data_IF_674234487833
#
_entry.id   IF_674234487833
#
_cell.length_a   1.000
_cell.length_b   1.000
_cell.length_c   1.000
_cell.angle_alpha   90.00
_cell.angle_beta   90.00
_cell.angle_gamma   90.00
#
_symmetry.space_group_name_H-M   'P 1'
#
loop_
_entity.id
_entity.type
_entity.pdbx_description
1 polymer ?
#
# COMPACT_ATOMS: atom_id res chain seq x y z
N UNK A 1 23.94 24.08 -30.37
CA UNK A 1 22.86 23.19 -29.76
C UNK A 1 23.46 22.40 -28.82
N UNK A 2 22.53 21.46 -27.70
CA UNK A 2 23.14 20.66 -26.75
C UNK A 2 21.69 19.46 -26.81
N UNK A 3 22.30 18.61 -27.18
CA UNK A 3 20.87 17.70 -27.58
C UNK A 3 19.88 17.76 -28.28
N UNK A 4 20.44 18.53 -29.52
CA UNK A 4 19.48 18.87 -30.46
C UNK A 4 18.10 20.05 -30.44
N UNK A 5 18.83 20.58 -29.09
CA UNK A 5 17.77 22.23 -28.65
C UNK A 5 18.49 23.42 -28.97
N UNK A 6 18.40 24.23 -29.80
CA UNK A 6 18.60 24.93 -30.05
C UNK A 6 18.89 26.44 -28.95
N UNK A 7 19.60 26.06 -28.05
CA UNK A 7 20.18 27.12 -27.03
C UNK A 7 20.66 28.75 -27.58
N UNK A 8 19.83 29.64 -27.13
CA UNK A 8 20.08 31.19 -27.65
C UNK A 8 21.44 31.03 -26.11
N UNK A 9 22.85 31.86 -26.83
CA UNK A 9 23.38 32.15 -26.03
C UNK A 9 24.27 33.56 -25.64
N UNK A 10 23.29 34.10 -26.23
CA UNK A 10 23.21 35.97 -25.97
C UNK A 10 23.49 36.05 -24.30
N UNK A 11 24.26 37.15 -23.78
CA UNK A 11 23.90 37.41 -22.27
C UNK A 11 22.20 38.09 -22.38
N UNK A 12 21.78 37.33 -21.34
CA UNK A 12 20.70 38.46 -20.88
C UNK A 12 20.87 39.59 -20.83
N UNK A 13 20.32 40.23 -21.47
CA UNK A 13 19.76 41.65 -20.99
C UNK A 13 18.39 42.27 -20.75
N UNK A 14 18.33 43.06 -19.65
CA UNK A 14 16.53 43.62 -19.14
C UNK A 14 15.98 43.56 -20.76
N UNK A 15 16.68 44.59 -21.96
CA UNK A 15 15.52 44.96 -23.07
C UNK A 15 15.55 43.57 -23.83
N UNK A 16 16.12 42.34 -23.84
CA UNK A 16 15.49 41.14 -24.64
C UNK A 16 14.75 40.74 -24.40
N UNK A 17 14.57 39.87 -23.10
CA UNK A 17 13.76 39.43 -21.98
C UNK A 17 13.02 40.28 -21.55
N UNK A 18 12.71 41.31 -21.78
CA UNK A 18 11.31 42.09 -20.58
C UNK A 18 11.49 41.67 -19.25
N UNK A 19 10.52 42.11 -18.55
CA UNK A 19 10.70 42.66 -17.24
C UNK A 19 10.08 41.74 -15.99
N UNK A 20 10.26 40.89 -15.11
CA UNK A 20 9.54 40.17 -14.52
C UNK A 20 8.06 40.04 -13.86
N UNK A 21 7.87 41.21 -14.40
CA UNK A 21 6.19 41.58 -14.00
C UNK A 21 5.29 40.93 -15.65
N UNK A 22 6.32 41.25 -16.47
CA UNK A 22 5.90 40.53 -17.79
C UNK A 22 5.93 39.37 -17.48
N UNK A 23 6.61 38.20 -17.08
CA UNK A 23 6.91 36.71 -17.02
C UNK A 23 5.85 36.60 -15.63
N UNK A 24 6.01 36.84 -14.79
CA UNK A 24 4.53 36.80 -13.85
C UNK A 24 3.39 36.33 -14.14
N UNK A 25 2.18 36.63 -14.95
CA UNK A 25 1.29 36.14 -15.28
C UNK A 25 1.22 34.70 -16.32
N UNK A 26 2.29 34.92 -16.92
CA UNK A 26 2.53 33.31 -17.34
C UNK A 26 2.44 32.31 -16.52
N UNK A 27 3.82 32.71 -15.77
CA UNK A 27 4.00 31.12 -14.92
C UNK A 27 2.56 31.63 -13.87
N UNK A 28 2.22 31.84 -13.77
CA UNK A 28 1.02 32.20 -12.76
C UNK A 28 -0.33 31.34 -13.84
N UNK A 29 -0.59 31.40 -15.30
CA UNK A 29 -0.95 30.79 -16.25
C UNK A 29 -0.88 29.30 -16.15
N UNK A 30 0.17 28.85 -15.95
CA UNK A 30 1.04 27.70 -16.71
C UNK A 30 0.70 26.67 -15.15
N UNK A 31 0.70 27.76 -13.64
CA UNK A 31 0.91 26.75 -12.65
C UNK A 31 -0.53 26.88 -12.44
N UNK A 32 -1.31 27.61 -12.63
CA UNK A 32 -3.07 26.78 -12.80
C UNK A 32 -3.50 26.38 -13.41
N UNK A 33 -3.00 25.84 -14.56
CA UNK A 33 -3.33 24.87 -15.63
C UNK A 33 -2.56 23.72 -15.00
N UNK A 34 -1.46 23.80 -14.55
CA UNK A 34 -0.72 22.61 -13.65
C UNK A 34 -1.87 21.92 -12.66
N UNK A 35 -2.27 22.83 -11.63
CA UNK A 35 -2.93 22.62 -10.69
C UNK A 35 -4.83 21.97 -11.12
N UNK A 36 -5.10 22.82 -11.93
CA UNK A 36 -6.25 22.26 -12.33
C UNK A 36 -6.03 21.17 -13.03
N UNK A 37 -4.98 20.25 -13.24
CA UNK A 37 -4.43 19.33 -14.59
C UNK A 37 -4.73 18.35 -13.41
N UNK A 38 -3.57 18.51 -12.38
CA UNK A 38 -3.25 17.83 -10.74
C UNK A 38 -5.21 17.26 -10.25
N UNK A 39 -5.61 18.42 -9.93
CA UNK A 39 -6.79 18.82 -9.22
C UNK A 39 -8.07 17.78 -10.10
N UNK A 40 -8.14 17.99 -11.48
CA UNK A 40 -8.65 16.81 -12.20
C UNK A 40 -8.05 15.51 -12.21
N UNK A 41 -6.97 15.20 -12.57
CA UNK A 41 -6.67 13.83 -12.02
C UNK A 41 -6.76 13.21 -10.54
N UNK A 42 -6.93 14.06 -9.54
CA UNK A 42 -7.42 13.81 -8.10
C UNK A 42 -8.87 13.32 -8.33
N UNK A 43 -9.40 14.40 -9.41
CA UNK A 43 -10.97 13.96 -9.00
C UNK A 43 -11.53 12.78 -9.65
N UNK A 44 -10.78 12.39 -10.87
CA UNK A 44 -11.03 10.69 -10.94
C UNK A 44 -10.15 9.81 -10.35
N UNK A 45 -9.41 10.26 -10.02
CA UNK A 45 -9.16 9.21 -8.88
C UNK A 45 -10.23 9.26 -7.08
N UNK A 46 -10.84 9.97 -7.35
CA UNK A 46 -11.71 10.04 -6.22
C UNK A 46 -13.36 9.26 -6.51
N UNK A 47 -13.55 9.22 -8.00
CA UNK A 47 -14.65 8.47 -8.16
C UNK A 47 -14.64 7.22 -7.86
N UNK A 48 -15.87 6.19 -7.09
CA UNK A 48 -16.01 5.28 -7.18
C UNK A 48 -15.71 4.02 -7.57
N UNK A 49 -14.77 3.25 -7.60
CA UNK A 49 -14.91 2.18 -8.54
C UNK A 49 -15.30 0.93 -7.63
N UNK A 50 -16.33 0.20 -8.43
CA UNK A 50 -16.70 -0.77 -7.94
C UNK A 50 -15.84 -2.19 -8.91
N UNK A 51 -15.43 -3.13 -8.13
CA UNK A 51 -14.88 -4.60 -8.08
C UNK A 51 -16.41 -5.61 -8.46
N UNK A 52 -16.59 -6.34 -9.40
CA UNK A 52 -17.37 -7.26 -10.02
C UNK A 52 -17.10 -8.52 -10.89
N UNK A 53 -17.26 -9.41 -11.04
CA UNK A 53 -16.96 -10.81 -11.34
C UNK A 53 -18.09 -10.57 -12.59
N UNK A 54 -17.36 -11.10 -13.63
CA UNK A 54 -18.19 -11.59 -14.43
C UNK A 54 -17.58 -13.25 -15.30
N UNK A 55 -18.65 -14.00 -15.59
CA UNK A 55 -19.02 -15.75 -15.53
C UNK A 55 -19.58 -16.11 -16.91
N UNK A 56 -18.73 -16.18 -18.01
CA UNK A 56 -18.71 -16.66 -19.15
C UNK A 56 -18.92 -18.34 -19.59
N UNK A 57 -19.62 -19.10 -20.31
CA UNK A 57 -19.39 -20.21 -20.64
C UNK A 57 -18.35 -20.12 -21.96
N UNK A 58 -18.00 -18.65 -22.63
CA UNK A 58 -17.12 -18.93 -23.90
C UNK A 58 -16.92 -17.83 -23.60
N UNK A 59 -15.30 -17.44 -22.97
CA UNK A 59 -14.32 -16.15 -22.44
C UNK A 59 -14.35 -15.46 -23.78
N UNK A 60 -13.61 -16.28 -25.31
CA UNK A 60 -13.50 -16.15 -26.40
C UNK A 60 -14.65 -14.97 -27.28
N UNK A 61 -15.89 -15.33 -26.96
CA UNK A 61 -17.31 -14.78 -27.46
C UNK A 61 -18.25 -14.98 -26.35
N UNK A 62 -18.30 -13.99 -25.80
CA UNK A 62 -19.47 -14.23 -24.86
C UNK A 62 -20.95 -14.34 -25.34
N UNK A 63 -21.31 -13.56 -26.55
CA UNK A 63 -22.52 -14.15 -27.67
C UNK A 63 -22.43 -15.57 -27.59
N UNK A 64 -22.04 -16.84 -27.44
CA UNK A 64 -22.10 -17.52 -28.46
C UNK A 64 -22.46 -18.42 -26.59
N UNK A 65 -22.84 -18.14 -25.52
CA UNK A 65 -23.29 -19.44 -24.90
C UNK A 65 -23.38 -18.17 -23.52
N UNK A 66 -24.07 -18.93 -22.50
CA UNK A 66 -24.49 -18.10 -21.00
C UNK A 66 -23.33 -17.39 -20.69
N UNK A 67 -23.83 -15.97 -20.20
CA UNK A 67 -23.04 -14.81 -20.04
C UNK A 67 -23.61 -13.80 -18.44
N UNK A 68 -22.94 -13.86 -17.98
CA UNK A 68 -23.34 -13.30 -16.25
C UNK A 68 -22.49 -11.87 -15.80
N UNK A 69 -23.10 -11.08 -15.82
CA UNK A 69 -22.45 -9.88 -15.31
C UNK A 69 -23.00 -9.56 -14.11
N UNK A 70 -22.08 -8.62 -13.17
CA UNK A 70 -22.62 -7.89 -12.01
C UNK A 70 -22.36 -8.31 -10.83
N UNK A 71 -21.84 -9.71 -10.82
CA UNK A 71 -21.58 -10.47 -9.55
C UNK A 71 -20.63 -10.05 -8.73
N UNK A 72 -21.32 -10.00 -7.37
CA UNK A 72 -20.46 -9.38 -5.96
C UNK A 72 -19.15 -10.25 -5.76
N UNK A 73 -19.78 -11.51 -5.49
CA UNK A 73 -18.63 -12.46 -4.34
C UNK A 73 -18.13 -13.72 -5.50
N UNK A 74 -17.31 -13.80 -5.18
CA UNK A 74 -16.15 -15.01 -5.77
C UNK A 74 -17.02 -16.18 -5.43
N UNK A 75 -17.39 -16.63 -4.50
CA UNK A 75 -18.70 -17.92 -4.14
C UNK A 75 -19.53 -18.17 -5.26
N UNK A 76 -20.22 -16.62 -5.46
CA UNK A 76 -21.52 -16.66 -6.05
C UNK A 76 -21.24 -17.00 -7.57
N UNK A 77 -18.93 -16.30 -8.15
CA UNK A 77 -19.14 -16.61 -9.63
C UNK A 77 -18.78 -18.04 -9.68
N UNK A 78 -18.24 -18.48 -8.64
CA UNK A 78 -17.84 -20.10 -8.69
C UNK A 78 -19.18 -21.06 -8.66
N UNK A 79 -20.09 -20.66 -7.84
CA UNK A 79 -21.31 -21.26 -8.29
C UNK A 79 -21.74 -21.46 -9.31
N UNK A 80 -21.86 -19.86 -10.17
CA UNK A 80 -22.45 -20.31 -11.81
C UNK A 80 -21.77 -20.92 -12.44
N UNK A 81 -20.13 -20.20 -12.57
CA UNK A 81 -19.86 -21.25 -13.20
C UNK A 81 -19.43 -22.75 -13.06
N UNK A 82 -19.82 -23.21 -11.78
CA UNK A 82 -20.32 -24.63 -11.58
C UNK A 82 -21.73 -25.34 -12.41
N UNK A 83 -22.18 -24.22 -12.51
CA UNK A 83 -24.08 -24.62 -12.53
C UNK A 83 -24.30 -24.73 -14.36
N UNK A 84 -22.92 -24.30 -15.24
CA UNK A 84 -22.82 -23.79 -16.83
C UNK A 84 -22.72 -25.95 -17.05
N UNK A 85 -23.42 -26.62 -17.57
CA UNK A 85 -22.96 -28.31 -17.75
C UNK A 85 -21.30 -28.36 -19.42
N UNK A 86 -21.17 -29.20 -18.57
CA UNK A 86 -19.70 -28.68 -19.40
C UNK A 86 -20.22 -29.68 -21.05
N UNK A 87 -21.50 -30.36 -20.96
CA UNK A 87 -21.74 -30.93 -22.17
C UNK A 87 -22.07 -29.56 -23.21
N UNK A 88 -22.01 -28.32 -22.88
CA UNK A 88 -22.83 -27.38 -23.47
C UNK A 88 -21.91 -26.62 -24.43
N UNK A 89 -20.00 -27.52 -23.98
CA UNK A 89 -19.30 -26.65 -24.11
C UNK A 89 -18.95 -26.07 -25.58
N UNK A 90 -19.51 -24.99 -26.41
CA UNK A 90 -19.04 -24.51 -27.80
C UNK A 90 -17.99 -23.25 -27.14
N UNK A 91 -17.20 -23.17 -26.32
CA UNK A 91 -16.30 -22.24 -25.83
C UNK A 91 -15.43 -22.78 -24.39
N UNK A 92 -14.63 -21.98 -24.33
CA UNK A 92 -13.69 -22.18 -22.98
C UNK A 92 -14.42 -21.12 -21.93
N UNK A 93 -14.90 -22.08 -20.95
CA UNK A 93 -15.33 -21.06 -19.83
C UNK A 93 -14.52 -20.09 -18.71
N UNK A 94 -14.88 -19.48 -18.52
CA UNK A 94 -14.09 -18.11 -18.36
C UNK A 94 -14.72 -17.67 -16.68
N UNK A 95 -14.34 -16.92 -16.08
CA UNK A 95 -14.16 -15.89 -14.96
C UNK A 95 -12.94 -14.69 -15.11
N UNK A 96 -14.23 -13.65 -15.07
CA UNK A 96 -13.59 -12.21 -15.33
C UNK A 96 -13.75 -11.81 -14.20
N UNK A 97 -13.01 -10.62 -14.26
CA UNK A 97 -12.96 -9.42 -13.28
C UNK A 97 -13.29 -7.92 -13.97
N UNK A 98 -14.38 -7.33 -13.46
CA UNK A 98 -15.18 -6.11 -14.04
C UNK A 98 -14.89 -4.50 -13.50
N UNK A 99 -14.11 -3.86 -13.37
CA UNK A 99 -14.01 -2.53 -12.89
C UNK A 99 -14.47 -1.37 -13.69
N UNK A 100 -15.89 -1.42 -13.09
CA UNK A 100 -16.83 0.00 -13.33
C UNK A 100 -16.31 0.84 -12.71
N UNK A 101 -16.06 2.30 -12.97
CA UNK A 101 -16.11 3.65 -12.17
C UNK A 101 -17.83 4.27 -11.85
N UNK A 102 -18.23 4.71 -10.92
CA UNK A 102 -19.02 5.51 -11.37
C UNK A 102 -19.57 6.86 -12.13
N UNK A 103 -20.84 6.83 -12.48
CA UNK A 103 -21.19 7.68 -13.46
C UNK A 103 -20.13 7.86 -15.18
N UNK A 104 -19.19 7.03 -15.23
CA UNK A 104 -19.13 6.57 -16.52
C UNK A 104 -19.98 5.54 -16.85
N UNK A 105 -20.12 5.50 -18.26
CA UNK A 105 -20.86 4.31 -19.42
C UNK A 105 -20.15 2.73 -19.34
N UNK A 106 -20.76 2.05 -19.51
CA UNK A 106 -20.50 0.28 -19.28
C UNK A 106 -19.68 0.26 -20.26
N UNK A 107 -19.01 0.67 -21.37
CA UNK A 107 -18.33 0.78 -22.68
C UNK A 107 -17.23 1.36 -22.01
N UNK A 108 -17.01 1.59 -21.03
CA UNK A 108 -15.62 2.35 -20.37
C UNK A 108 -15.06 1.63 -19.43
N UNK A 109 -15.74 0.33 -18.56
CA UNK A 109 -15.29 -0.63 -18.16
C UNK A 109 -14.45 -1.46 -18.63
N UNK A 110 -13.31 -1.70 -17.39
CA UNK A 110 -12.61 -2.52 -17.88
C UNK A 110 -13.09 -3.88 -17.51
N UNK A 111 -12.39 -4.81 -18.68
CA UNK A 111 -13.29 -6.35 -18.33
C UNK A 111 -11.98 -7.03 -18.77
N UNK A 112 -11.81 -8.25 -17.70
CA UNK A 112 -10.59 -9.10 -18.34
C UNK A 112 -11.02 -10.76 -17.52
N UNK A 113 -11.02 -11.40 -18.37
CA UNK A 113 -10.79 -13.02 -17.82
C UNK A 113 -9.76 -13.22 -17.41
N UNK A 114 -9.88 -13.66 -15.62
CA UNK A 114 -8.69 -13.94 -15.59
C UNK A 114 -8.49 -15.64 -15.01
N UNK A 115 -9.71 -16.29 -14.96
CA UNK A 115 -9.60 -17.93 -15.20
C UNK A 115 -10.19 -17.84 -16.62
N UNK A 116 -9.41 -18.91 -17.13
CA UNK A 116 -10.08 -19.14 -18.60
C UNK A 116 -9.58 -21.19 -18.56
N UNK A 117 -10.95 -21.60 -18.48
CA UNK A 117 -11.02 -23.37 -19.11
C UNK A 117 -10.52 -23.58 -17.60
N UNK A 118 -9.01 -24.08 -17.55
CA UNK A 118 -8.33 -24.64 -16.24
C UNK A 118 -7.17 -24.38 -16.33
N UNK A 119 -7.09 -22.93 -16.01
CA UNK A 119 -6.15 -22.26 -15.65
C UNK A 119 -5.88 -20.43 -15.24
N UNK A 120 -5.64 -20.15 -14.67
CA UNK A 120 -5.84 -18.72 -14.29
C UNK A 120 -4.38 -18.23 -14.48
N UNK A 121 -4.61 -17.05 -15.34
CA UNK A 121 -3.39 -16.76 -16.39
C UNK A 121 -3.40 -15.17 -15.04
N UNK A 122 -2.17 -15.23 -14.66
CA UNK A 122 -1.80 -13.98 -14.30
C UNK A 122 -0.52 -12.88 -14.87
N UNK A 123 0.10 -13.51 -15.41
CA UNK A 123 1.01 -12.87 -16.52
C UNK A 123 0.08 -11.67 -17.46
N UNK A 124 -1.16 -11.85 -18.11
CA UNK A 124 -2.03 -11.14 -18.45
C UNK A 124 -2.37 -9.78 -17.50
N UNK A 125 -2.08 -9.90 -16.62
CA UNK A 125 -2.20 -8.24 -15.17
C UNK A 125 -0.96 -7.55 -15.60
N UNK A 126 0.27 -7.94 -16.28
CA UNK A 126 1.25 -7.42 -16.58
C UNK A 126 0.77 -6.64 -17.38
N UNK A 127 -0.29 -6.37 -18.00
CA UNK A 127 -0.34 -5.19 -19.45
C UNK A 127 -2.13 -4.43 -19.07
N UNK A 128 -2.46 -4.58 -17.90
CA UNK A 128 -3.99 -4.02 -17.47
C UNK A 128 -3.51 -3.15 -16.11
N UNK A 129 -2.80 -2.28 -15.86
CA UNK A 129 -3.01 -1.65 -14.95
C UNK A 129 -4.30 -1.22 -14.08
N UNK A 130 -5.29 -0.85 -14.54
CA UNK A 130 -6.42 -0.77 -13.95
C UNK A 130 -6.95 -1.39 -13.36
N UNK A 131 -6.35 -2.93 -13.44
CA UNK A 131 -6.89 -3.71 -12.13
C UNK A 131 -5.57 -4.19 -11.19
N UNK A 132 -4.50 -4.45 -11.54
CA UNK A 132 -3.39 -4.04 -10.80
C UNK A 132 -2.89 -3.18 -9.42
N UNK A 133 -3.59 -1.76 -9.66
CA UNK A 133 -3.27 -0.93 -9.40
C UNK A 133 -4.75 0.04 -8.36
N UNK A 134 -6.01 -1.43 -8.72
CA UNK A 134 -6.90 -1.34 -7.96
C UNK A 134 -6.56 -2.59 -6.67
N UNK A 135 -6.87 -1.96 -5.58
CA UNK A 135 -6.50 -3.20 -4.09
C UNK A 135 -7.85 -4.61 -4.19
N UNK A 136 -8.80 -4.09 -4.69
CA UNK A 136 -9.79 -4.64 -4.47
C UNK A 136 -10.03 -5.18 -4.90
N UNK A 137 -9.45 -5.55 -6.85
CA UNK A 137 -9.25 -6.23 -7.74
C UNK A 137 -8.26 -7.68 -7.33
N UNK A 138 -7.21 -6.97 -7.02
CA UNK A 138 -6.25 -8.04 -5.86
C UNK A 138 -6.81 -8.72 -5.46
N UNK A 139 -7.12 -8.52 -4.47
CA UNK A 139 -8.02 -9.07 -3.12
C UNK A 139 -8.96 -10.46 -4.11
N UNK A 140 -9.91 -9.63 -4.73
CA UNK A 140 -10.78 -10.51 -5.15
C UNK A 140 -9.97 -11.53 -5.95
N UNK A 141 -8.47 -11.68 -7.10
CA UNK A 141 -8.21 -12.54 -7.58
C UNK A 141 -7.53 -13.59 -6.46
N UNK A 142 -6.95 -12.88 -5.47
CA UNK A 142 -6.64 -13.68 -4.28
C UNK A 142 -7.20 -14.49 -4.05
N UNK A 143 -8.66 -14.37 -3.21
CA UNK A 143 -9.48 -15.42 -2.92
C UNK A 143 -10.05 -16.45 -3.85
N UNK A 144 -10.46 -16.14 -5.40
CA UNK A 144 -10.40 -16.77 -6.67
C UNK A 144 -9.18 -18.00 -6.20
N UNK A 145 -8.15 -17.57 -6.14
CA UNK A 145 -7.43 -18.81 -6.28
C UNK A 145 -7.32 -19.57 -5.02
N UNK A 146 -7.66 -19.16 -3.56
CA UNK A 146 -7.44 -19.60 -2.30
C UNK A 146 -8.54 -20.83 -2.90
N UNK A 147 -9.75 -20.03 -3.30
CA UNK A 147 -11.60 -20.95 -3.57
C UNK A 147 -11.36 -22.03 -4.43
N UNK A 148 -10.37 -21.77 -5.56
CA UNK A 148 -10.15 -22.70 -6.84
C UNK A 148 -8.60 -23.76 -6.40
N UNK A 149 -8.22 -24.56 -5.59
CA UNK A 149 -6.79 -24.87 -5.23
C UNK A 149 -6.49 -25.74 -6.25
N UNK A 150 -7.49 -26.61 -7.06
CA UNK A 150 -7.33 -27.60 -7.88
C UNK A 150 -6.91 -27.24 -9.55
N UNK A 151 -7.19 -25.72 -9.74
CA UNK A 151 -6.68 -25.30 -11.18
C UNK A 151 -4.94 -24.71 -11.04
N UNK A 152 -4.75 -24.75 -11.83
CA UNK A 152 -3.51 -24.57 -12.33
C UNK A 152 -3.01 -22.81 -12.45
N UNK A 153 -2.25 -22.21 -11.85
CA UNK A 153 -1.90 -20.43 -11.66
C UNK A 153 -0.45 -20.24 -11.78
N UNK A 154 -0.71 -19.64 -13.31
CA UNK A 154 0.74 -19.17 -14.24
C UNK A 154 1.14 -17.52 -13.58
N UNK A 155 2.02 -17.44 -13.65
CA UNK A 155 2.24 -16.23 -12.45
C UNK A 155 1.96 -16.07 -11.10
N UNK A 156 2.24 -14.66 -10.72
CA UNK A 156 2.36 -14.64 -9.02
C UNK A 156 1.55 -13.02 -8.84
N UNK A 157 0.96 -12.64 -8.02
CA UNK A 157 0.22 -11.89 -7.46
C UNK A 157 0.85 -10.79 -6.50
N UNK A 158 2.34 -11.82 -6.18
CA UNK A 158 3.20 -11.34 -4.84
C UNK A 158 3.96 -9.71 -5.31
N UNK A 159 4.08 -9.11 -6.59
CA UNK A 159 4.20 -8.22 -7.39
C UNK A 159 3.73 -6.94 -6.69
N UNK A 160 2.05 -6.95 -7.27
CA UNK A 160 1.05 -6.16 -6.84
C UNK A 160 0.88 -6.37 -5.43
N UNK A 161 0.61 -7.53 -4.55
CA UNK A 161 0.48 -7.70 -3.09
C UNK A 161 1.57 -6.49 -2.30
N UNK A 162 2.66 -6.73 -2.49
CA UNK A 162 3.40 -5.78 -2.22
C UNK A 162 3.55 -4.38 -2.44
N UNK A 163 3.27 -4.15 -3.42
CA UNK A 163 3.03 -2.33 -3.80
C UNK A 163 1.52 -2.01 -3.03
N UNK A 164 0.24 -2.70 -3.08
CA UNK A 164 -0.70 -2.61 -2.42
C UNK A 164 -0.12 -2.28 -0.68
N UNK A 165 0.30 -3.36 -0.30
CA UNK A 165 0.30 -3.21 1.41
C UNK A 165 1.47 -2.08 1.40
N UNK A 166 2.03 -1.91 0.62
CA UNK A 166 3.35 -0.09 1.16
C UNK A 166 2.36 0.51 0.87
N UNK A 167 1.62 0.74 0.03
CA UNK A 167 0.52 1.91 -0.48
C UNK A 167 -0.25 2.06 1.11
N UNK A 168 -0.94 1.27 1.40
CA UNK A 168 -2.30 1.50 2.49
C UNK A 168 -1.24 1.35 3.81
N UNK A 169 0.06 1.28 3.98
CA UNK A 169 0.95 1.38 5.24
C UNK A 169 0.81 3.01 5.38
N UNK A 170 1.55 3.36 3.98
CA UNK A 170 2.41 4.91 3.68
C UNK A 170 0.66 5.87 3.69
N UNK A 171 -0.35 5.60 3.60
CA UNK A 171 -1.13 5.96 3.78
C UNK A 171 -1.83 6.17 5.19
N UNK A 172 -1.75 4.97 6.21
CA UNK A 172 -1.67 5.23 7.85
C UNK A 172 -1.14 5.54 8.24
N UNK A 173 -0.05 5.85 7.74
CA UNK A 173 1.67 6.60 8.32
C UNK A 173 0.99 8.63 7.85
N UNK A 174 0.49 8.48 6.94
CA UNK A 174 0.11 10.65 6.35
C UNK A 174 -1.10 10.56 7.53
N UNK A 175 -1.83 9.50 7.44
CA UNK A 175 -3.28 9.48 8.52
C UNK A 175 -2.82 9.98 9.98
N UNK A 176 -2.26 9.18 10.38
CA UNK A 176 -1.88 9.02 11.86
C UNK A 176 -1.37 9.98 12.55
N UNK A 177 -0.32 10.48 11.69
CA UNK A 177 0.53 12.05 12.31
C UNK A 177 0.97 12.45 10.68
N UNK A 178 0.20 13.69 10.34
CA UNK A 178 0.16 14.38 8.61
C UNK A 178 1.49 15.28 9.39
N UNK A 179 1.67 15.83 9.86
CA UNK A 179 2.37 17.15 10.22
C UNK A 179 3.82 16.15 10.31
N UNK A 180 4.05 15.26 11.25
CA UNK A 180 5.36 14.60 10.90
C UNK A 180 5.55 14.10 9.58
N UNK A 181 4.95 13.37 8.87
CA UNK A 181 4.84 12.54 7.85
C UNK A 181 5.38 13.71 7.01
N UNK A 182 4.84 15.24 6.74
CA UNK A 182 5.12 15.99 5.74
C UNK A 182 6.82 16.68 6.68
N UNK A 183 6.86 16.09 7.70
CA UNK A 183 8.28 16.74 7.31
C UNK A 183 9.46 15.98 7.55
N UNK A 184 8.99 14.23 7.06
CA UNK A 184 9.94 13.40 7.34
C UNK A 184 10.10 12.64 6.02
N UNK A 185 8.83 12.66 4.88
CA UNK A 185 8.74 12.27 3.72
C UNK A 185 8.62 13.63 2.92
N UNK A 186 9.70 13.85 1.62
CA UNK A 186 9.34 14.52 0.46
C UNK A 186 9.08 13.78 -0.51
N UNK A 187 8.71 12.77 -0.92
CA UNK A 187 8.83 12.48 -1.92
C UNK A 187 7.53 10.99 -2.01
N UNK A 188 6.18 10.87 -1.69
CA UNK A 188 5.52 10.00 -1.68
C UNK A 188 5.73 8.97 -2.46
N UNK A 189 5.58 8.78 -3.96
CA UNK A 189 5.72 8.08 -4.57
C UNK A 189 6.69 6.82 -4.61
N UNK A 190 8.51 7.65 -4.14
CA UNK A 190 9.56 7.33 -3.92
C UNK A 190 9.49 6.58 -2.57
N UNK A 191 8.51 7.10 -1.57
CA UNK A 191 8.09 6.26 -0.65
C UNK A 191 7.82 4.73 0.39
N UNK A 192 7.00 5.22 -0.93
CA UNK A 192 5.60 3.83 -1.26
C UNK A 192 6.82 2.87 -2.33
N UNK A 193 7.87 2.93 -3.43
CA UNK A 193 8.43 2.33 -3.81
C UNK A 193 9.44 1.36 -2.97
N UNK A 194 10.14 2.61 -1.96
CA UNK A 194 10.91 1.98 -0.75
C UNK A 194 10.56 1.03 -0.21
N UNK A 195 9.38 1.15 0.47
CA UNK A 195 8.39 0.56 1.41
C UNK A 195 8.06 -0.84 0.61
N UNK A 196 7.86 -0.71 -0.58
CA UNK A 196 6.92 -1.76 -1.53
C UNK A 196 8.64 -2.90 -1.93
N UNK A 197 10.00 -2.32 -1.81
CA UNK A 197 11.22 -3.41 -1.89
C UNK A 197 11.78 -3.45 -0.68
N UNK A 198 10.93 -2.93 0.38
CA UNK A 198 11.14 -3.72 1.88
C UNK A 198 10.51 -4.85 2.04
N UNK A 199 9.42 -4.69 1.86
CA UNK A 199 8.21 -5.97 1.85
C UNK A 199 8.80 -7.11 1.41
N UNK A 200 9.09 -6.70 -0.07
CA UNK A 200 9.62 -7.76 -1.11
C UNK A 200 11.28 -8.65 -0.63
N UNK A 201 11.52 -7.71 -0.17
CA UNK A 201 13.27 -8.31 0.82
C UNK A 201 12.64 -9.18 2.11
N UNK A 202 11.80 -8.38 2.77
CA UNK A 202 11.12 -9.01 3.81
C UNK A 202 11.60 -8.56 5.14
N UNK A 203 12.58 -6.88 4.77
CA UNK A 203 12.67 -5.75 5.94
C UNK A 203 11.64 -5.53 6.67
N UNK A 204 10.94 -6.28 6.76
CA UNK A 204 9.77 -5.70 7.51
C UNK A 204 9.51 -5.19 8.63
N UNK A 205 10.69 -5.43 9.73
CA UNK A 205 10.86 -5.35 11.26
C UNK A 205 10.79 -3.81 11.63
N UNK A 206 10.64 -2.84 11.00
CA UNK A 206 10.44 -1.57 11.26
C UNK A 206 8.72 -1.34 10.77
N UNK A 207 8.45 -1.84 9.67
CA UNK A 207 6.96 -1.87 9.59
C UNK A 207 6.17 -2.11 10.84
N UNK A 208 6.36 -3.83 11.32
CA UNK A 208 5.74 -4.21 12.47
C UNK A 208 6.15 -3.43 13.66
N UNK A 209 7.04 -3.06 13.74
CA UNK A 209 7.44 -2.06 14.96
C UNK A 209 6.49 -0.53 15.06
N UNK A 210 6.27 0.17 13.87
CA UNK A 210 5.18 0.90 13.79
C UNK A 210 3.94 0.50 13.51
N UNK A 211 3.69 -0.51 13.36
CA UNK A 211 1.90 -0.94 12.96
C UNK A 211 1.65 -1.14 14.40
N UNK A 212 2.55 -2.12 15.30
CA UNK A 212 2.64 -2.21 17.01
C UNK A 212 2.34 -1.11 17.83
N UNK A 213 2.98 0.02 17.48
CA UNK A 213 3.18 1.65 17.96
C UNK A 213 1.64 2.15 17.95
N UNK A 214 1.07 2.28 16.81
CA UNK A 214 -0.02 2.58 15.99
C UNK A 214 -1.47 1.80 17.42
N UNK A 215 -1.32 0.38 16.85
CA UNK A 215 -2.30 -0.05 17.53
C UNK A 215 -2.18 0.27 19.00
N UNK A 216 -1.06 0.06 19.35
CA UNK A 216 -0.98 0.02 21.64
C UNK A 216 -1.36 1.29 21.53
N UNK A 217 -1.16 2.53 20.93
CA UNK A 217 -1.68 3.88 21.17
C UNK A 217 -2.98 4.31 20.71
N UNK A 218 -3.64 3.51 19.13
CA UNK A 218 -4.73 3.89 19.21
C UNK A 218 -6.03 2.87 20.35
N UNK A 219 -5.49 2.05 20.71
CA UNK A 219 -6.11 1.04 21.71
C UNK A 219 -6.11 1.69 23.35
N UNK A 220 -5.03 2.46 23.66
CA UNK A 220 -4.63 3.37 25.05
C UNK A 220 -5.94 4.42 24.50
N UNK A 221 -5.51 5.51 23.26
CA UNK A 221 -7.04 6.50 23.42
C UNK A 221 -8.16 6.07 23.34
N UNK A 222 -8.36 5.11 22.26
CA UNK A 222 -10.06 4.20 22.18
C UNK A 222 -10.56 4.13 23.41
N UNK A 223 -9.73 3.74 24.72
CA UNK A 223 -10.18 3.76 25.79
C UNK A 223 -10.68 4.86 26.45
N UNK A 224 -9.75 5.84 26.66
CA UNK A 224 -10.29 7.28 27.13
C UNK A 224 -11.60 7.77 26.26
N UNK A 225 -11.85 7.83 24.75
CA UNK A 225 -12.46 8.09 23.83
C UNK A 225 -14.05 7.37 24.34
N UNK A 226 -13.99 5.62 25.02
CA UNK A 226 -15.22 5.22 25.54
C UNK A 226 -15.28 5.35 26.68
N UNK A 227 -14.75 5.84 27.73
CA UNK A 227 -14.85 5.75 29.20
C UNK A 227 -14.31 7.04 30.00
N UNK A 228 -13.84 8.00 28.94
CA UNK A 228 -13.58 9.39 29.31
C UNK A 228 -15.17 10.61 28.87
N UNK A 229 -14.71 10.39 27.22
CA UNK A 229 -15.60 11.23 26.41
C UNK A 229 -17.13 10.45 26.20
N UNK A 230 -17.04 9.03 26.16
CA UNK A 230 -18.80 8.06 26.35
C UNK A 230 -18.73 8.25 24.64
N UNK A 231 -17.71 8.22 23.83
CA UNK A 231 -17.81 8.09 22.64
C UNK A 231 -18.03 5.72 22.18
N UNK A 232 -19.05 5.81 21.02
CA UNK A 232 -19.13 4.14 20.94
C UNK A 232 -18.45 3.83 20.42
N UNK A 233 -17.85 2.43 20.85
CA UNK A 233 -16.36 1.80 20.36
C UNK A 233 -16.49 1.86 18.43
N UNK A 234 -17.25 2.21 17.77
CA UNK A 234 -17.32 1.77 16.12
C UNK A 234 -17.03 4.07 15.86
N UNK A 235 -17.30 4.35 16.60
CA UNK A 235 -17.07 6.37 16.43
C UNK A 235 -15.96 6.20 17.04
N UNK A 236 -14.82 5.82 17.51
CA UNK A 236 -13.71 6.55 18.34
C UNK A 236 -12.56 6.08 16.78
N UNK A 237 -11.89 7.34 16.23
CA UNK A 237 -11.03 7.16 14.95
C UNK A 237 -9.79 6.32 15.37
N UNK A 238 -9.53 6.65 16.71
CA UNK A 238 -8.31 5.49 17.19
C UNK A 238 -8.59 4.47 17.37
N UNK A 239 -9.92 4.03 17.70
CA UNK A 239 -9.94 2.44 17.54
C UNK A 239 -10.03 2.07 16.45
N UNK A 240 -10.69 2.52 15.25
CA UNK A 240 -10.67 2.25 14.06
C UNK A 240 -9.22 2.56 13.00
N UNK A 241 -8.04 3.97 13.63
CA UNK A 241 -6.95 3.49 13.25
C UNK A 241 -5.96 2.19 13.88
N UNK A 242 -6.17 1.93 15.02
CA UNK A 242 -5.90 0.58 15.46
C UNK A 242 -6.72 -0.61 15.00
N UNK A 243 -7.51 -0.32 14.24
CA UNK A 243 -7.65 -2.15 13.67
C UNK A 243 -7.29 -2.35 12.07
N UNK A 244 -6.98 -1.12 11.52
CA UNK A 244 -6.70 -1.01 10.15
C UNK A 244 -5.06 -1.15 10.46
N UNK A 245 -4.19 -0.78 11.43
CA UNK A 245 -3.09 -1.04 11.44
C UNK A 245 -2.80 -2.81 12.13
N UNK A 246 -3.80 -3.18 12.34
CA UNK A 246 -3.79 -4.91 13.11
C UNK A 246 -4.29 -5.46 12.04
N UNK A 247 -5.04 -5.21 10.67
CA UNK A 247 -5.39 -5.61 9.29
C UNK A 247 -3.97 -5.78 8.47
N UNK A 248 -3.17 -4.44 8.65
CA UNK A 248 -1.90 -4.50 7.93
C UNK A 248 -0.80 -5.00 7.59
N UNK A 249 -1.25 -5.18 9.82
CA UNK A 249 0.22 -6.27 10.76
C UNK A 249 -0.21 -7.90 10.04
N UNK A 250 -1.49 -8.36 10.11
CA UNK A 250 -2.31 -9.29 9.61
C UNK A 250 -1.66 -9.61 8.49
N UNK A 251 -1.86 -8.96 7.19
CA UNK A 251 -1.57 -9.46 5.97
C UNK A 251 -0.28 -9.43 5.94
N UNK A 252 0.83 -8.40 6.54
CA UNK A 252 2.21 -8.54 6.34
C UNK A 252 2.87 -9.80 6.77
N UNK A 253 2.39 -10.07 7.83
CA UNK A 253 2.75 -11.43 8.52
C UNK A 253 2.22 -12.59 7.37
N UNK A 254 1.31 -12.75 6.67
CA UNK A 254 0.82 -13.79 5.80
C UNK A 254 1.42 -13.60 4.08
N UNK A 255 1.75 -12.55 4.17
CA UNK A 255 3.03 -12.39 2.72
C UNK A 255 4.13 -13.01 2.56
N UNK A 256 4.42 -13.81 1.72
CA UNK A 256 5.43 -14.96 1.58
C UNK A 256 6.39 -14.36 0.69
N UNK A 257 7.79 -13.59 1.08
CA UNK A 257 7.95 -13.13 -0.45
C UNK A 257 9.06 -14.27 -1.20
N UNK A 258 8.48 -14.18 -2.14
CA UNK A 258 9.66 -15.31 -3.36
C UNK A 258 11.34 -15.36 -2.99
N UNK A 259 11.65 -14.28 -2.67
CA UNK A 259 12.97 -13.99 -2.42
C UNK A 259 13.86 -14.69 -1.50
N UNK A 260 12.87 -14.81 -0.51
CA UNK A 260 13.36 -15.91 0.69
C UNK A 260 13.00 -17.88 0.07
N UNK A 261 11.88 -17.81 -0.95
CA UNK A 261 11.48 -18.96 -1.66
C UNK A 261 12.95 -19.77 -2.47
N UNK A 262 13.07 -18.62 -3.37
CA UNK A 262 14.12 -18.77 -4.30
C UNK A 262 15.52 -19.01 -2.97
N UNK A 263 16.08 -18.29 -2.47
CA UNK A 263 17.20 -18.45 -1.58
C UNK A 263 17.25 -20.01 -1.50
N UNK A 264 16.06 -20.49 -0.32
CA UNK A 264 15.64 -21.59 -0.12
C UNK A 264 16.10 -23.02 -1.49
N UNK A 265 15.05 -22.76 -2.17
CA UNK A 265 15.18 -23.85 -3.37
C UNK A 265 17.07 -23.43 -4.05
N UNK A 266 17.53 -22.14 -3.83
CA UNK A 266 19.14 -22.80 -4.28
C UNK A 266 20.37 -23.40 -3.11
N UNK A 267 19.88 -22.82 -1.89
CA UNK A 267 20.20 -23.91 -0.84
C UNK A 267 19.57 -25.15 -0.84
N UNK A 268 18.68 -25.48 -1.54
CA UNK A 268 18.07 -27.07 -1.77
C UNK A 268 19.10 -27.63 -2.99
N UNK A 269 19.35 -27.32 -4.09
CA UNK A 269 19.67 -27.51 -5.00
C UNK A 269 21.64 -27.41 -5.11
N UNK A 270 22.04 -26.92 -3.80
CA UNK A 270 23.32 -27.09 -3.57
C UNK A 270 23.64 -27.84 -2.51
N UNK A 271 22.55 -28.97 -2.10
CA UNK A 271 22.57 -30.04 -0.81
C UNK A 271 22.35 -31.25 -2.08
N UNK A 272 21.74 -31.33 -3.55
CA UNK A 272 22.23 -32.21 -4.06
C UNK A 272 23.41 -32.71 -4.98
N UNK A 273 24.42 -31.59 -4.95
CA UNK A 273 25.82 -31.71 -5.64
C UNK A 273 26.41 -31.91 -4.41
N UNK A 274 26.69 -32.51 -3.54
CA UNK A 274 27.94 -32.70 -2.69
C UNK A 274 29.62 -33.37 -3.03
N UNK A 275 29.40 -33.06 -4.27
CA UNK A 275 31.11 -33.63 -4.87
C UNK A 275 32.22 -31.83 -4.49
N UNK A 276 31.29 -30.81 -4.99
CA UNK A 276 32.41 -29.58 -4.64
C UNK A 276 31.89 -28.42 -4.08
N UNK A 277 32.15 -28.65 -2.52
CA UNK A 277 32.17 -27.27 -1.73
C UNK A 277 33.12 -27.54 -1.03
N UNK A 278 34.18 -26.96 -1.91
CA UNK A 278 35.35 -26.63 -0.54
C UNK A 278 35.62 -25.21 -0.28
N UNK A 279 35.00 -24.24 0.38
CA UNK A 279 35.47 -23.04 0.42
C UNK A 279 34.71 -21.82 0.81
N UNK A 280 34.64 -21.05 1.91
CA UNK A 280 34.14 -20.16 2.35
C UNK A 280 32.50 -19.62 2.51
N UNK A 281 31.82 -19.93 3.67
CA UNK A 281 30.88 -18.91 4.19
C UNK A 281 31.46 -17.48 3.65
N UNK A 282 30.78 -16.71 2.44
CA UNK A 282 31.22 -15.09 2.99
C UNK A 282 29.90 -14.52 3.31
N UNK A 283 29.46 -14.36 4.22
CA UNK A 283 28.71 -12.93 5.13
C UNK A 283 29.22 -12.11 4.27
N UNK A 284 28.54 -11.58 3.44
CA UNK A 284 28.65 -10.14 2.81
C UNK A 284 27.86 -9.56 3.75
N UNK A 285 28.24 -8.53 4.78
CA UNK A 285 27.64 -7.73 5.73
C UNK A 285 28.15 -6.13 5.33
N UNK A 286 27.29 -5.94 3.85
CA UNK A 286 27.23 -4.43 3.52
C UNK A 286 26.15 -3.30 4.67
N UNK A 287 27.28 -2.84 5.59
CA UNK A 287 26.84 -1.68 6.10
C UNK A 287 26.75 -0.80 5.29
N UNK A 288 25.26 -0.22 4.64
CA UNK A 288 25.27 1.03 4.21
C UNK A 288 25.43 1.88 5.07
N UNK A 289 26.66 2.68 5.49
CA UNK A 289 27.08 3.77 6.35
C UNK A 289 26.62 4.94 5.42
N UNK A 290 25.62 5.67 6.52
CA UNK A 290 24.86 6.36 5.83
C UNK A 290 23.53 7.47 6.38
N UNK A 291 22.56 6.01 6.90
CA UNK A 291 20.90 6.66 7.05
C UNK A 291 21.21 6.35 8.80
N UNK A 292 20.92 7.76 9.49
CA UNK A 292 20.38 7.50 11.15
C UNK A 292 19.55 6.42 11.34
N UNK A 293 19.44 5.58 12.19
CA UNK A 293 18.78 4.24 11.76
C UNK A 293 17.06 5.30 12.94
N UNK A 294 16.34 5.33 12.76
CA UNK A 294 14.75 5.52 13.87
C UNK A 294 15.38 4.42 14.94
N UNK A 295 15.44 3.57 14.92
CA UNK A 295 15.86 2.82 16.39
C UNK A 295 17.20 4.30 17.43
N UNK A 296 18.01 4.44 16.42
CA UNK A 296 19.33 5.66 17.09
C UNK A 296 18.59 6.72 17.77
N UNK A 297 16.99 7.68 16.95
CA UNK A 297 16.31 8.32 17.15
C UNK A 297 15.58 8.37 18.07
N UNK A 298 14.79 6.92 18.54
CA UNK A 298 13.67 6.57 19.53
C UNK A 298 14.90 6.07 20.67
N UNK A 299 15.91 5.44 20.35
CA UNK A 299 16.88 5.70 21.95
C UNK A 299 17.16 6.72 23.05
N UNK A 300 17.30 7.94 21.91
CA UNK A 300 17.72 9.31 22.36
C UNK A 300 16.54 9.93 22.80
N UNK A 301 15.34 9.76 22.02
CA UNK A 301 14.27 10.23 22.99
C UNK A 301 13.69 9.76 24.28
N UNK A 302 14.14 8.40 24.35
CA UNK A 302 13.57 7.47 25.39
C UNK A 302 14.76 7.85 26.67
N UNK A 303 15.96 8.28 26.15
CA UNK A 303 17.29 8.78 27.26
C UNK A 303 16.76 10.08 27.98
N UNK A 304 15.91 11.30 26.56
CA UNK A 304 15.83 12.41 27.23
C UNK A 304 14.37 12.23 28.15
N UNK A 305 13.23 11.49 27.74
CA UNK A 305 12.32 11.12 28.72
C UNK A 305 13.02 10.33 29.80
N UNK A 306 13.61 9.67 30.26
CA UNK A 306 14.18 9.21 31.38
C UNK A 306 14.95 10.41 32.19
N UNK A 307 15.93 10.90 31.86
CA UNK A 307 16.07 12.25 32.39
C UNK A 307 15.11 13.42 32.63
N UNK A 308 14.37 13.70 31.82
CA UNK A 308 13.08 13.97 32.39
C UNK A 308 12.31 13.83 33.55
N UNK A 309 12.29 12.66 33.36
CA UNK A 309 11.22 11.92 34.89
C UNK A 309 12.28 11.71 35.84
N UNK A 310 13.52 11.80 35.45
CA UNK A 310 14.24 11.57 37.05
C UNK A 310 14.64 13.01 37.57
N UNK A 311 14.65 14.16 36.76
CA UNK A 311 14.20 15.99 37.16
C UNK A 311 13.02 16.25 37.89
N UNK A 312 11.92 15.56 37.11
CA UNK A 312 10.69 15.51 38.31
C UNK A 312 10.38 14.51 39.24
N UNK A 313 11.20 13.88 39.22
CA UNK A 313 11.60 13.10 40.89
C UNK A 313 12.34 14.06 41.91
N UNK A 314 13.02 15.06 41.32
CA UNK A 314 14.32 15.71 42.09
C UNK A 314 13.79 17.14 43.20
N UNK A 315 12.60 17.19 42.44
CA UNK A 315 12.14 18.43 43.18
C UNK A 315 11.08 18.51 44.74
N UNK A 316 12.14 19.07 45.59
CA UNK A 316 11.59 18.77 46.92
C UNK A 316 10.63 19.31 47.01
N UNK A 317 9.03 18.43 47.35
CA UNK A 317 7.79 19.34 48.11
C UNK A 317 7.99 20.14 49.34
N UNK A 318 7.87 21.50 48.70
CA UNK A 318 7.78 22.35 50.08
C UNK A 318 6.85 22.02 51.07
N UNK A 319 6.98 21.77 52.23
CA UNK A 319 6.27 21.65 53.22
C UNK A 319 5.70 23.37 53.34
N UNK A 320 4.52 22.98 53.42
CA UNK A 320 3.32 24.00 54.35
C UNK A 320 3.10 23.63 55.86
N UNK A 321 4.07 24.93 56.53
CA UNK A 321 3.74 24.21 57.86
C UNK A 321 2.18 25.20 58.38
N UNK A 322 0.75 24.71 58.65
CA UNK A 322 -0.38 24.99 58.86
C UNK A 322 0.57 25.60 60.59
N UNK A 323 0.54 27.06 60.70
CA UNK A 323 0.45 27.51 62.39
C UNK A 323 -0.76 27.63 62.74
N UNK A 324 -1.78 26.72 63.68
CA UNK A 324 -2.75 27.11 64.11
C UNK A 324 -2.54 27.86 65.17
N UNK A 325 -2.57 29.14 65.44
CA UNK A 325 -2.43 29.74 67.35
C UNK A 325 -4.42 29.28 67.81
N UNK A 326 -4.41 28.76 68.60
CA UNK A 326 -5.90 29.47 69.16
C UNK A 326 -5.39 29.24 71.03
N UNK A 327 -5.69 31.02 71.49
CA UNK A 327 -6.22 31.27 72.60
C UNK A 327 -7.37 30.79 73.28
N UNK A 328 -7.24 30.81 74.52
CA UNK A 328 -8.29 30.61 75.30
C UNK A 328 -9.53 29.82 74.92
#
# INVERSE_FOLDING_TARGET
MIGGVKVDINPITEGKTGTLATYLPGVESYLAEKQAMQKASALEAILEKTVTLTVAECGEFHSLGEFHENIASVEEAIAVWKSIPPERMNGIPSIGINIHTEGTEHYEDVEMDIFSGKVIDLEVLDYVPDITDDPKAIEVIAELIDKLPDIEVCGSLEKWQAAILASQIDQLSYDYDTYQYQDTVEDREAQVANITEDIRNGNIGYLNDFLNAVISEGVREGITDIFGEGVEIDGSEAVQTARRAKELLDKLAEYKPLAKVEELAEQNYNMIDNVLNNGAEKKEQEQIKGRISIKEKLAEKKAVIEQRDKAERILPEKETEKKSQREM
#
